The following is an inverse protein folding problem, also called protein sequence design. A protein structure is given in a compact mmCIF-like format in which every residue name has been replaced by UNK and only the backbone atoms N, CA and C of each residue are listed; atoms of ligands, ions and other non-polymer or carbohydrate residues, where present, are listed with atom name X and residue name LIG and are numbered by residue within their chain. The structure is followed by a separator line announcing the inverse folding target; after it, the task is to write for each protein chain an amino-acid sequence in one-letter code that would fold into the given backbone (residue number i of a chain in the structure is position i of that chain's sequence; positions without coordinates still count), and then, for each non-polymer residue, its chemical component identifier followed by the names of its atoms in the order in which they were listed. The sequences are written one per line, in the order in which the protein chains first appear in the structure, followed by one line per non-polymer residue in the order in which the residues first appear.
data_IF_597779182723
#
_entry.id   IF_597779182723
#
_cell.length_a   1.000
_cell.length_b   1.000
_cell.length_c   1.000
_cell.angle_alpha   90.00
_cell.angle_beta   90.00
_cell.angle_gamma   90.00
#
_symmetry.space_group_name_H-M   'P 1'
#
loop_
_entity.id
_entity.type
_entity.pdbx_description
1 polymer ?
#
# COMPACT_ATOMS: atom_id res chain seq x y z
N UNK A 1 -14.21 14.58 2.92
CA UNK A 1 -12.63 15.07 3.21
C UNK A 1 -12.43 13.36 4.46
N UNK A 2 -13.22 13.47 5.68
CA UNK A 2 -12.55 12.25 6.70
C UNK A 2 -12.27 10.71 5.86
N UNK A 3 -13.32 10.54 4.69
CA UNK A 3 -13.20 9.28 3.63
C UNK A 3 -11.86 9.28 3.12
N UNK A 4 -11.39 10.63 2.25
CA UNK A 4 -10.27 10.57 1.37
C UNK A 4 -8.65 10.02 2.52
N UNK A 5 -8.91 11.23 4.14
CA UNK A 5 -7.89 10.60 5.19
C UNK A 5 -7.94 9.19 5.17
N UNK A 6 -8.85 8.23 5.46
CA UNK A 6 -9.11 7.09 5.35
C UNK A 6 -8.43 6.43 4.29
N UNK A 7 -8.73 6.91 2.94
CA UNK A 7 -8.23 6.10 1.64
C UNK A 7 -6.82 6.04 1.73
N UNK A 8 -6.15 7.51 1.64
CA UNK A 8 -4.97 7.46 1.89
C UNK A 8 -3.84 6.93 2.98
N UNK A 9 -4.69 6.87 3.95
CA UNK A 9 -4.31 5.83 5.34
C UNK A 9 -4.27 4.48 4.45
N UNK A 10 -5.68 4.05 4.54
CA UNK A 10 -5.46 2.55 3.79
C UNK A 10 -4.20 2.46 3.07
N UNK A 11 -4.21 3.31 2.01
CA UNK A 11 -3.46 2.77 0.88
C UNK A 11 -1.76 2.64 1.29
N UNK A 12 -1.70 3.88 1.92
CA UNK A 12 -0.36 4.03 2.47
C UNK A 12 0.29 2.51 3.22
N UNK A 13 -0.90 2.36 4.46
CA UNK A 13 -0.19 0.97 4.89
C UNK A 13 -0.61 -0.21 4.08
N UNK A 14 -1.01 -0.36 2.91
CA UNK A 14 -1.47 -1.31 2.81
C UNK A 14 0.01 -1.61 1.05
N UNK A 15 0.37 -0.47 0.65
CA UNK A 15 1.28 -0.49 0.01
C UNK A 15 3.01 -0.51 0.60
N UNK A 16 2.72 0.34 1.56
CA UNK A 16 4.29 1.06 2.13
C UNK A 16 4.88 -0.08 3.22
N UNK A 17 3.84 -0.45 3.77
CA UNK A 17 4.31 -1.51 5.53
C UNK A 17 4.21 -2.83 4.85
N UNK A 18 2.79 -2.69 4.15
CA UNK A 18 2.01 -4.95 4.44
C UNK A 18 2.58 -5.44 3.02
N UNK A 19 2.58 -4.32 1.55
CA UNK A 19 3.29 -5.18 0.41
C UNK A 19 4.58 -4.66 0.37
N UNK A 20 5.10 -3.51 0.85
CA UNK A 20 6.73 -3.66 1.12
C UNK A 20 7.42 -4.47 1.41
N UNK A 21 7.13 -4.61 2.82
CA UNK A 21 7.95 -5.87 3.53
C UNK A 21 7.89 -7.11 2.85
N UNK A 22 6.70 -7.61 2.67
CA UNK A 22 6.58 -8.86 2.09
C UNK A 22 7.34 -9.29 0.74
N UNK A 23 7.15 -8.02 -0.27
CA UNK A 23 7.88 -8.07 -1.48
C UNK A 23 9.80 -7.96 -1.16
N UNK A 24 9.92 -7.42 0.25
CA UNK A 24 11.61 -7.27 0.81
C UNK A 24 12.06 -8.73 1.62
N UNK A 25 10.90 -9.58 1.87
CA UNK A 25 11.23 -10.85 2.43
C UNK A 25 11.07 -11.73 1.15
N UNK A 26 10.67 -11.90 0.54
CA UNK A 26 10.58 -12.73 -1.04
C UNK A 26 11.65 -12.56 -1.69
N UNK A 27 12.19 -11.29 -1.83
CA UNK A 27 13.51 -10.57 -2.28
C UNK A 27 14.55 -11.44 -1.83
N UNK A 28 15.10 -12.12 -2.64
CA UNK A 28 16.12 -13.12 -1.76
C UNK A 28 17.34 -12.15 -2.63
N UNK A 29 17.60 -11.04 -1.98
CA UNK A 29 18.74 -10.66 -3.09
C UNK A 29 19.88 -9.94 -2.15
N UNK A 30 21.33 -10.41 -2.30
CA UNK A 30 22.51 -10.39 -1.39
C UNK A 30 22.69 -8.94 -0.66
N UNK A 31 22.26 -8.11 -1.36
CA UNK A 31 22.29 -6.58 -1.25
C UNK A 31 21.18 -6.15 -0.99
N UNK A 32 21.69 -5.13 0.34
CA UNK A 32 20.21 -4.91 0.92
C UNK A 32 19.89 -3.50 0.12
N UNK A 33 21.18 -3.01 -0.50
CA UNK A 33 20.67 -1.64 -1.25
C UNK A 33 19.71 -2.10 -2.44
N UNK A 34 20.09 -2.87 -3.05
CA UNK A 34 19.17 -3.79 -4.32
C UNK A 34 17.93 -4.44 -3.74
N UNK A 35 17.93 -4.62 -2.89
CA UNK A 35 16.44 -5.19 -2.07
C UNK A 35 15.81 -4.17 -1.86
N UNK A 36 16.21 -3.05 -1.12
CA UNK A 36 15.25 -2.10 -1.01
C UNK A 36 14.55 -1.31 -2.12
N UNK A 37 15.79 -0.98 -3.27
CA UNK A 37 15.03 -0.34 -4.77
C UNK A 37 14.19 -1.53 -5.24
N UNK A 38 14.36 -2.89 -5.59
CA UNK A 38 13.81 -3.18 -6.43
C UNK A 38 12.48 -3.47 -5.53
N UNK A 39 12.12 -3.74 -4.12
CA UNK A 39 11.17 -3.64 -3.35
C UNK A 39 10.65 -2.26 -3.41
N UNK A 40 10.56 -1.56 -3.73
CA UNK A 40 10.49 0.35 -3.81
C UNK A 40 9.58 0.44 -5.58
N UNK A 41 10.34 -0.31 -6.15
CA UNK A 41 9.96 -0.72 -7.70
C UNK A 41 8.83 -0.78 -7.83
N UNK A 42 8.82 -2.17 -6.74
CA UNK A 42 7.58 -3.11 -7.49
C UNK A 42 5.99 -2.71 -7.03
N UNK A 43 6.71 -2.22 -5.74
CA UNK A 43 4.99 -1.78 -4.88
C UNK A 43 4.79 -0.67 -5.36
N UNK A 44 5.31 0.15 -5.79
CA UNK A 44 4.78 1.38 -6.59
C UNK A 44 4.39 0.92 -7.98
N UNK A 45 5.08 -0.27 -9.01
CA UNK A 45 4.52 -0.60 -10.32
C UNK A 45 2.72 -0.59 -9.38
N UNK A 46 3.02 -1.97 -8.76
CA UNK A 46 1.36 -2.25 -8.00
C UNK A 46 0.24 -1.06 -7.79
N UNK A 47 0.91 -0.31 -7.21
CA UNK A 47 0.23 0.99 -6.66
C UNK A 47 -0.31 1.67 -7.55
N UNK A 48 1.03 2.09 -9.12
CA UNK A 48 0.01 2.22 -10.06
C UNK A 48 -0.82 1.69 -10.36
N UNK A 49 -0.73 0.51 -10.84
CA UNK A 49 -1.71 -0.75 -11.81
C UNK A 49 -2.70 -0.60 -11.18
N UNK A 50 -2.78 -0.40 -9.73
CA UNK A 50 -4.36 -0.55 -8.79
C UNK A 50 -5.33 0.21 -9.31
N UNK A 51 -4.56 1.44 -9.97
CA UNK A 51 -5.45 3.31 -10.15
C UNK A 51 -5.55 2.83 -11.85
N UNK A 52 -4.85 1.42 -12.67
CA UNK A 52 -5.63 1.71 -14.31
C UNK A 52 -7.51 1.15 -14.38
N UNK A 53 -7.78 0.87 -13.39
CA UNK A 53 -9.33 0.66 -13.81
C UNK A 53 -10.46 1.54 -13.76
N UNK A 54 -9.60 2.91 -13.22
CA UNK A 54 -10.42 4.26 -13.42
C UNK A 54 -10.53 4.78 -14.57
N UNK A 55 -11.68 5.20 -14.99
CA UNK A 55 -11.84 5.26 -17.02
C UNK A 55 -11.43 6.60 -16.97
N UNK A 56 -10.85 7.39 -16.26
CA UNK A 56 -10.05 8.62 -16.71
C UNK A 56 -8.93 8.75 -17.06
N UNK A 57 -8.20 7.64 -16.26
CA UNK A 57 -6.21 7.51 -15.97
C UNK A 57 -5.60 7.07 -17.62
N UNK A 58 -4.93 7.60 -17.84
CA UNK A 58 -3.90 7.50 -19.28
C UNK A 58 -2.71 7.03 -18.15
N UNK A 59 -1.72 6.22 -19.34
CA UNK A 59 -0.37 5.52 -19.22
C UNK A 59 0.62 7.10 -18.19
N UNK A 60 -0.05 8.81 -19.07
CA UNK A 60 0.88 9.65 -18.00
C UNK A 60 0.45 9.55 -17.08
N UNK A 61 -1.13 9.48 -16.31
CA UNK A 61 -1.33 9.47 -15.01
C UNK A 61 -1.11 8.13 -14.27
N UNK A 62 -0.77 6.98 -14.59
CA UNK A 62 -0.40 6.17 -14.35
C UNK A 62 1.48 6.05 -14.02
N UNK A 63 2.10 6.77 -14.77
CA UNK A 63 3.41 7.28 -14.30
C UNK A 63 3.60 8.17 -13.37
N UNK A 64 2.65 9.35 -13.74
CA UNK A 64 2.84 9.91 -12.32
C UNK A 64 2.62 9.63 -10.84
N UNK A 65 1.35 8.41 -10.50
CA UNK A 65 1.14 7.90 -9.73
C UNK A 65 2.32 7.00 -9.26
N UNK A 66 3.19 6.46 -10.39
CA UNK A 66 3.98 6.00 -9.65
C UNK A 66 5.48 6.40 -9.27
N UNK A 67 5.60 8.06 -10.15
CA UNK A 67 6.69 8.71 -9.43
C UNK A 67 6.27 9.09 -8.22
N UNK A 68 4.96 9.66 -7.61
CA UNK A 68 4.39 10.08 -6.62
C UNK A 68 4.69 8.97 -5.25
N UNK A 69 4.26 7.87 -5.37
CA UNK A 69 4.46 6.64 -5.10
C UNK A 69 5.61 6.32 -4.48
N UNK A 70 6.67 6.66 -5.25
CA UNK A 70 8.02 6.42 -5.14
C UNK A 70 8.65 7.68 -3.81
N UNK A 71 8.08 8.65 -3.95
CA UNK A 71 7.99 9.94 -2.98
C UNK A 71 7.33 9.28 -1.84
N UNK A 72 6.13 8.41 -1.71
CA UNK A 72 5.59 8.38 -0.60
C UNK A 72 6.50 7.55 0.16
N UNK A 73 7.42 6.65 -0.17
CA UNK A 73 7.91 5.23 -0.17
C UNK A 73 9.42 6.12 0.58
N UNK A 74 9.94 6.61 -0.33
CA UNK A 74 10.83 7.46 0.34
C UNK A 74 10.58 8.62 2.21
N UNK A 75 9.60 9.26 2.18
CA UNK A 75 9.06 9.71 3.00
C UNK A 75 9.21 8.90 4.24
N UNK A 76 8.35 7.53 3.91
CA UNK A 76 8.09 6.45 4.53
C UNK A 76 9.25 5.69 5.56
N UNK A 77 10.45 5.45 4.45
CA UNK A 77 11.79 4.95 4.96
C UNK A 77 12.67 5.71 5.40
N UNK A 78 12.13 7.24 5.20
CA UNK A 78 13.56 8.25 5.95
C UNK A 78 12.87 8.61 6.83
N UNK A 79 11.73 8.50 7.42
CA UNK A 79 10.98 9.09 8.88
C UNK A 79 10.76 8.00 9.55
N UNK A 80 10.63 6.71 9.25
CA UNK A 80 9.81 5.80 9.85
C UNK A 80 8.25 6.29 10.12
N UNK A 81 7.98 7.00 9.93
CA UNK A 81 6.30 8.03 9.99
C UNK A 81 5.43 7.48 8.91
N UNK A 82 4.47 6.39 8.95
CA UNK A 82 3.80 6.03 7.87
C UNK A 82 2.62 6.97 7.38
N UNK A 83 2.49 8.28 9.02
CA UNK A 83 1.44 9.46 9.11
C UNK A 83 1.97 10.35 8.06
N UNK A 84 2.94 10.51 7.83
CA UNK A 84 4.07 11.57 7.28
C UNK A 84 3.45 11.13 5.84
N UNK A 85 3.46 10.42 5.41
CA UNK A 85 3.38 9.27 4.31
C UNK A 85 2.00 9.71 4.31
N UNK A 86 0.92 9.41 4.77
CA UNK A 86 -0.64 9.48 4.56
C UNK A 86 -1.06 11.40 4.07
N UNK A 87 -0.16 11.94 4.98
CA UNK A 87 -0.78 13.55 5.27
C UNK A 87 -0.43 13.82 3.70
N UNK A 88 1.21 13.48 2.96
CA UNK A 88 1.04 13.97 1.74
C UNK A 88 0.96 13.17 0.40
N UNK A 89 -0.19 11.77 1.14
CA UNK A 89 -0.63 11.55 -0.21
C UNK A 89 -2.25 12.29 -0.19
N UNK A 90 -2.68 12.35 1.37
CA UNK A 90 -4.23 13.29 1.02
C UNK A 90 -3.72 14.70 0.72
N UNK A 91 -2.52 15.22 0.48
CA UNK A 91 -2.27 17.03 0.36
C UNK A 91 -2.74 16.51 -1.42
N UNK A 92 -1.74 15.87 -2.09
CA UNK A 92 -1.42 15.61 -3.19
C UNK A 92 -3.04 14.81 -4.16
N UNK A 93 -3.79 14.63 -3.15
CA UNK A 93 -5.47 14.23 -3.76
C UNK A 93 -6.23 15.58 -3.22
N UNK A 94 -5.83 16.36 -2.93
CA UNK A 94 -6.74 17.91 -2.52
C UNK A 94 -7.04 18.31 -4.04
N UNK A 95 -6.28 18.64 -5.02
CA UNK A 95 -7.17 18.51 -6.35
C UNK A 95 -8.12 17.56 -7.13
N UNK A 96 -7.99 16.52 -7.07
CA UNK A 96 -8.76 15.52 -7.14
C UNK A 96 -10.42 16.06 -6.56
N UNK A 97 -10.09 16.13 -5.14
CA UNK A 97 -11.28 16.30 -4.36
C UNK A 97 -12.27 17.65 -4.14
N UNK A 98 -11.92 18.54 -5.58
CA UNK A 98 -12.42 20.09 -6.20
C UNK A 98 -12.95 19.62 -7.61
N UNK A 99 -12.98 18.43 -8.01
CA UNK A 99 -13.28 17.63 -9.35
C UNK A 99 -14.22 16.35 -9.39
N UNK A 100 -13.85 15.51 -8.56
CA UNK A 100 -14.67 14.39 -8.37
C UNK A 100 -16.21 14.74 -8.04
N UNK A 101 -17.65 14.42 -8.60
CA UNK A 101 -18.74 14.26 -7.84
C UNK A 101 -18.43 13.10 -6.56
N UNK A 102 -18.59 13.25 -5.15
CA UNK A 102 -18.01 12.36 -4.35
C UNK A 102 -18.99 10.92 -4.10
N UNK A 103 -20.28 11.53 -4.96
CA UNK A 103 -21.46 10.30 -4.17
C UNK A 103 -21.49 8.87 -4.23
N UNK A 104 -20.94 8.19 -5.12
CA UNK A 104 -21.11 6.89 -5.79
C UNK A 104 -20.11 5.80 -6.04
N UNK A 105 -18.95 6.46 -6.31
CA UNK A 105 -17.83 5.45 -6.71
C UNK A 105 -16.60 5.14 -5.88
N UNK A 106 -16.54 5.85 -4.97
CA UNK A 106 -15.41 5.07 -3.94
C UNK A 106 -15.66 4.82 -2.87
N UNK A 107 -16.79 4.53 -2.14
CA UNK A 107 -17.19 4.36 -1.41
C UNK A 107 -17.18 2.02 -1.55
N UNK A 108 -17.06 1.54 -2.41
CA UNK A 108 -16.98 0.13 -3.11
C UNK A 108 -15.30 0.01 -3.07
N UNK A 109 -14.89 0.95 -3.50
CA UNK A 109 -13.05 0.99 -3.52
C UNK A 109 -12.50 0.76 -2.16
N UNK A 110 -13.06 1.71 -1.13
CA UNK A 110 -12.70 1.74 -0.08
C UNK A 110 -12.89 0.71 0.77
N UNK A 111 -14.30 0.00 0.47
CA UNK A 111 -14.59 -0.90 1.20
C UNK A 111 -13.45 -2.20 0.58
N UNK A 112 -13.39 -2.38 -0.72
CA UNK A 112 -12.63 -3.74 -0.92
C UNK A 112 -11.24 -3.44 -0.60
N UNK A 113 -10.72 -1.90 -0.01
CA UNK A 113 -9.32 -1.82 0.27
C UNK A 113 -9.58 -1.88 1.57
N UNK A 114 -10.27 -1.99 2.49
CA UNK A 114 -10.50 -2.58 3.61
C UNK A 114 -10.31 -3.88 4.14
N UNK A 115 -11.46 -4.67 3.14
CA UNK A 115 -11.52 -5.98 3.10
C UNK A 115 -10.59 -6.86 2.76
N UNK A 116 -9.64 -6.37 1.49
CA UNK A 116 -8.40 -6.81 1.26
C UNK A 116 -7.17 -6.79 2.19
N UNK A 117 -7.09 -5.82 3.02
CA UNK A 117 -6.31 -5.57 4.62
C UNK A 117 -6.68 -6.64 5.39
N UNK A 118 -8.08 -6.79 5.55
CA UNK A 118 -8.54 -7.40 6.76
C UNK A 118 -8.21 -8.78 6.27
N UNK A 119 -8.49 -9.32 5.13
CA UNK A 119 -8.11 -10.45 4.05
C UNK A 119 -6.39 -10.94 4.66
N UNK A 120 -5.56 -10.04 4.49
CA UNK A 120 -4.35 -10.48 4.18
C UNK A 120 -3.90 -10.48 5.59
N UNK A 121 -4.40 -9.53 6.85
CA UNK A 121 -3.20 -9.37 7.80
C UNK A 121 -4.38 -10.44 9.05
N UNK A 122 -5.48 -11.32 8.33
CA UNK A 122 -6.46 -12.28 9.02
C UNK A 122 -5.80 -13.41 8.58
N UNK A 123 -4.78 -13.29 7.42
CA UNK A 123 -4.16 -14.40 6.86
C UNK A 123 -2.90 -14.68 7.86
N UNK A 124 -1.91 -13.39 7.56
CA UNK A 124 -0.84 -13.58 8.67
C UNK A 124 -0.68 -14.26 10.43
N UNK A 125 -2.51 -13.67 10.81
CA UNK A 125 -2.34 -13.62 12.15
C UNK A 125 -2.65 -15.37 12.20
N UNK A 126 -3.33 -15.92 11.43
CA UNK A 126 -3.89 -17.59 11.16
C UNK A 126 -2.69 -18.36 10.71
N UNK A 127 -1.77 -17.86 9.97
CA UNK A 127 -0.45 -18.21 9.75
C UNK A 127 0.20 -18.70 10.87
N UNK A 128 0.87 -17.78 11.22
CA UNK A 128 1.28 -17.14 12.72
C UNK A 128 0.48 -18.11 13.81
N UNK A 129 -0.29 -17.50 13.97
CA UNK A 129 -0.73 -18.98 15.30
C UNK A 129 -1.14 -20.84 15.27
N UNK A 130 -1.25 -21.19 13.71
CA UNK A 130 -0.89 -22.33 13.01
C UNK A 130 0.75 -22.78 13.50
N UNK A 131 1.56 -21.75 12.88
CA UNK A 131 3.17 -22.30 12.94
C UNK A 131 3.13 -22.52 14.50
N UNK A 132 2.62 -21.16 15.51
CA UNK A 132 2.83 -21.52 16.82
C UNK A 132 2.40 -22.77 17.50
N UNK A 133 1.09 -22.98 16.98
CA UNK A 133 0.79 -24.60 17.23
C UNK A 133 1.33 -26.08 16.86
N UNK A 134 2.04 -25.74 15.86
CA UNK A 134 2.63 -26.88 15.24
C UNK A 134 4.30 -27.00 15.41
N UNK A 135 4.67 -25.87 16.03
CA UNK A 135 6.41 -26.36 16.56
C UNK A 135 6.07 -26.46 18.26
N UNK A 136 5.25 -26.06 18.97
CA UNK A 136 4.45 -26.36 20.44
C UNK A 136 4.28 -27.69 20.86
N UNK A 137 3.65 -28.75 19.10
CA UNK A 137 3.51 -30.15 19.34
C UNK A 137 5.01 -30.97 18.78
N UNK A 138 5.48 -30.29 18.22
CA UNK A 138 7.11 -30.94 17.87
C UNK A 138 7.85 -31.40 18.91
N UNK A 139 7.78 -30.07 20.02
CA UNK A 139 8.49 -30.37 21.41
C UNK A 139 7.84 -31.04 22.67
N UNK A 140 6.69 -31.33 22.40
CA UNK A 140 5.92 -32.32 23.37
C UNK A 140 5.70 -33.89 22.80
#
# INVERSE_FOLDING_TARGET
MILFILVALTEEYLYRITLYFKISEILNLKSNILKIVFSIILTNILFSIAHYPIRHYNISTLFEIFITGIYFSYLFLRTGNIYLACMMHFYYDLPILSTIDIRYHHYREIISLIISIMLIESYYMVKHYYLRLFSRYEQS
#
